data_IF_800582445268
#
_entry.id   IF_800582445268
#
_cell.length_a   1.000
_cell.length_b   1.000
_cell.length_c   1.000
_cell.angle_alpha   90.00
_cell.angle_beta   90.00
_cell.angle_gamma   90.00
#
_symmetry.space_group_name_H-M   'P 1'
#
loop_
_entity.id
_entity.type
_entity.pdbx_description
1 polymer ?
#
# COMPACT_ATOMS: atom_id res chain seq x y z
N UNK A 1 -20.04 -1.89 14.20
CA UNK A 1 -19.17 -1.83 13.19
C UNK A 1 -19.99 -2.49 11.39
N UNK A 2 -19.78 -1.63 10.45
CA UNK A 2 -20.87 -2.16 9.26
C UNK A 2 -19.83 -3.40 8.59
N UNK A 3 -21.06 -4.14 8.58
CA UNK A 3 -20.08 -5.26 7.96
C UNK A 3 -20.21 -5.06 6.04
N UNK A 4 -18.77 -5.35 5.67
CA UNK A 4 -18.51 -4.80 4.37
C UNK A 4 -19.10 -5.43 3.30
N UNK A 5 -19.52 -4.72 2.68
CA UNK A 5 -21.13 -5.76 1.57
C UNK A 5 -20.23 -6.39 0.50
N UNK A 6 -20.03 -8.08 0.53
CA UNK A 6 -19.27 -8.43 0.11
C UNK A 6 -20.30 -8.30 -1.45
N UNK A 7 -19.03 -8.22 -2.69
CA UNK A 7 -20.15 -8.38 -4.37
C UNK A 7 -19.63 -9.65 -5.06
N UNK A 8 -20.60 -10.24 -5.21
CA UNK A 8 -20.48 -11.52 -5.78
C UNK A 8 -19.55 -11.29 -7.57
N UNK A 9 -18.55 -11.44 -7.83
CA UNK A 9 -17.56 -11.11 -9.37
C UNK A 9 -17.42 -12.45 -9.76
N UNK A 10 -17.89 -12.54 -10.73
CA UNK A 10 -17.32 -14.29 -11.90
C UNK A 10 -15.97 -13.82 -12.51
N UNK A 11 -15.08 -14.87 -12.34
CA UNK A 11 -13.45 -14.79 -13.23
C UNK A 11 -13.53 -15.81 -13.30
N UNK A 12 -12.73 -15.65 -14.63
CA UNK A 12 -12.13 -16.98 -15.51
C UNK A 12 -10.42 -17.45 -14.98
N UNK A 13 -10.32 -18.35 -14.71
CA UNK A 13 -9.53 -18.80 -14.78
C UNK A 13 -9.00 -19.99 -14.85
N UNK A 14 -7.71 -20.66 -15.20
CA UNK A 14 -6.97 -22.38 -15.47
C UNK A 14 -7.68 -23.03 -14.89
N UNK A 15 -8.48 -23.92 -15.66
CA UNK A 15 -9.68 -25.15 -14.97
C UNK A 15 -8.18 -26.32 -13.96
N UNK A 16 -7.32 -26.47 -14.79
CA UNK A 16 -6.34 -27.27 -14.18
C UNK A 16 -5.52 -26.78 -12.62
N UNK A 17 -5.85 -25.33 -12.78
CA UNK A 17 -5.47 -24.64 -11.49
C UNK A 17 -6.38 -24.56 -10.48
N UNK A 18 -7.72 -24.50 -10.59
CA UNK A 18 -8.66 -24.86 -10.08
C UNK A 18 -8.97 -26.07 -9.34
N UNK A 19 -8.84 -26.90 -10.35
CA UNK A 19 -9.28 -28.24 -9.59
C UNK A 19 -7.93 -28.73 -9.02
N UNK A 20 -6.81 -28.49 -9.14
CA UNK A 20 -5.65 -28.52 -8.54
C UNK A 20 -5.74 -27.93 -6.87
N UNK A 21 -6.44 -26.66 -7.26
CA UNK A 21 -6.46 -25.76 -5.67
C UNK A 21 -7.79 -26.47 -4.85
N UNK A 22 -8.95 -27.10 -5.52
CA UNK A 22 -9.76 -27.59 -5.05
C UNK A 22 -9.76 -28.70 -4.46
N UNK A 23 -8.47 -29.80 -4.91
CA UNK A 23 -7.79 -31.11 -4.34
C UNK A 23 -6.97 -31.00 -3.18
N UNK A 24 -6.72 -29.58 -3.18
CA UNK A 24 -5.55 -29.13 -1.91
C UNK A 24 -5.99 -27.99 -0.56
N UNK A 25 -7.73 -28.10 -0.90
CA UNK A 25 -8.44 -27.49 -0.08
C UNK A 25 -8.09 -26.55 0.08
N UNK A 26 -7.62 -25.20 -0.95
CA UNK A 26 -7.59 -23.81 -0.73
C UNK A 26 -8.40 -23.06 -1.13
N UNK A 27 -8.78 -22.31 -0.59
CA UNK A 27 -9.86 -21.03 -0.73
C UNK A 27 -9.49 -20.33 -1.78
N UNK A 28 -10.44 -20.59 -2.66
CA UNK A 28 -9.95 -19.87 -4.00
C UNK A 28 -10.25 -18.35 -3.92
N UNK A 29 -11.69 -18.00 -3.44
CA UNK A 29 -12.21 -16.84 -2.78
C UNK A 29 -11.38 -15.94 -1.96
N UNK A 30 -10.55 -16.38 -0.82
CA UNK A 30 -9.89 -15.87 -0.37
C UNK A 30 -8.51 -15.47 -0.83
N UNK A 31 -7.59 -16.59 -1.51
CA UNK A 31 -6.75 -16.19 -2.31
C UNK A 31 -6.96 -14.86 -3.49
N UNK A 32 -7.76 -14.80 -3.84
CA UNK A 32 -8.52 -13.87 -4.88
C UNK A 32 -8.31 -12.62 -4.04
N UNK A 33 -9.41 -12.38 -2.82
CA UNK A 33 -9.80 -10.84 -2.16
C UNK A 33 -8.57 -10.61 -1.54
N UNK A 34 -7.04 -11.18 -1.15
CA UNK A 34 -6.00 -11.06 -0.87
C UNK A 34 -4.91 -10.11 -2.17
N UNK A 35 -5.37 -11.23 -2.99
CA UNK A 35 -4.14 -10.34 -3.94
C UNK A 35 -5.34 -8.89 -4.81
N UNK A 36 -6.47 -9.16 -4.62
CA UNK A 36 -7.12 -8.10 -4.87
C UNK A 36 -6.64 -7.19 -4.19
N UNK A 37 -6.57 -7.28 -3.07
CA UNK A 37 -6.33 -6.12 -1.83
C UNK A 37 -5.23 -5.55 -2.12
N UNK A 38 -4.29 -6.42 -2.09
CA UNK A 38 -2.85 -5.96 -2.49
C UNK A 38 -2.72 -5.48 -4.01
N UNK A 39 -3.05 -5.16 -4.74
CA UNK A 39 -3.28 -4.53 -5.93
C UNK A 39 -4.03 -3.62 -6.05
N UNK A 40 -4.67 -3.46 -5.54
CA UNK A 40 -6.05 -1.79 -5.41
C UNK A 40 -4.73 -0.97 -4.64
N UNK A 41 -4.14 -1.43 -3.90
CA UNK A 41 -3.39 -0.50 -2.55
C UNK A 41 -2.10 -0.55 -3.59
N UNK A 42 -1.71 -1.32 -4.12
CA UNK A 42 -0.13 -0.85 -4.78
C UNK A 42 -0.86 0.62 -5.74
N UNK A 43 -1.97 -0.08 -6.56
CA UNK A 43 -2.13 0.68 -7.88
C UNK A 43 -2.35 2.30 -7.07
N UNK A 44 -3.30 2.30 -5.77
CA UNK A 44 -3.52 3.58 -5.28
C UNK A 44 -2.39 4.62 -5.08
N UNK A 45 -1.36 3.56 -3.74
CA UNK A 45 0.12 4.17 -4.08
C UNK A 45 0.66 4.58 -4.89
N UNK A 46 0.75 3.78 -6.23
CA UNK A 46 1.47 4.80 -7.46
C UNK A 46 0.49 5.86 -7.80
N UNK A 47 -1.26 5.99 -7.94
CA UNK A 47 -1.69 6.87 -8.38
C UNK A 47 -1.32 8.03 -7.37
N UNK A 48 -0.94 8.18 -6.27
CA UNK A 48 -0.94 9.25 -5.44
C UNK A 48 -0.04 9.55 -5.33
N UNK A 49 1.20 8.76 -5.27
CA UNK A 49 2.45 9.22 -5.47
C UNK A 49 3.21 9.98 -7.11
N UNK A 50 1.90 9.59 -8.03
CA UNK A 50 2.35 10.41 -9.60
C UNK A 50 1.66 11.50 -9.06
N UNK A 51 0.16 11.47 -8.66
CA UNK A 51 -0.63 12.97 -7.76
C UNK A 51 0.07 14.02 -7.37
N UNK A 52 1.26 13.69 -6.52
CA UNK A 52 2.12 14.36 -5.67
C UNK A 52 3.55 14.58 -5.98
N UNK A 53 3.77 14.24 -6.50
CA UNK A 53 5.06 14.30 -7.37
C UNK A 53 5.66 15.88 -7.41
N UNK A 54 4.78 16.37 -8.02
CA UNK A 54 4.73 18.06 -8.00
C UNK A 54 5.64 18.70 -6.38
N UNK A 55 4.46 18.28 -5.49
CA UNK A 55 4.31 18.84 -4.29
C UNK A 55 5.66 17.99 -3.54
N UNK A 56 6.51 16.77 -4.02
CA UNK A 56 7.36 16.32 -3.48
C UNK A 56 8.70 17.21 -4.03
N UNK A 57 8.91 17.21 -5.09
CA UNK A 57 9.72 18.26 -5.69
C UNK A 57 9.45 19.91 -5.26
N UNK A 58 8.40 20.53 -4.86
CA UNK A 58 8.70 21.75 -4.44
C UNK A 58 9.03 21.80 -2.80
N UNK A 59 8.43 20.77 -2.06
CA UNK A 59 9.03 20.52 -1.03
C UNK A 59 10.61 20.04 -0.57
N UNK A 60 11.46 19.26 -1.74
CA UNK A 60 12.64 19.22 -1.57
C UNK A 60 13.33 20.55 -2.09
N UNK A 61 13.21 21.32 -2.87
CA UNK A 61 13.70 22.39 -3.80
C UNK A 61 13.91 23.88 -2.23
N UNK A 62 12.67 23.59 -1.29
CA UNK A 62 12.59 24.26 -0.53
C UNK A 62 13.57 24.32 0.41
N UNK A 63 13.54 23.06 0.76
CA UNK A 63 14.37 22.18 1.74
C UNK A 63 15.87 22.85 1.15
N UNK A 64 16.38 22.64 0.21
CA UNK A 64 17.40 23.29 -0.44
C UNK A 64 17.83 24.33 -0.18
N UNK A 65 16.46 24.97 -0.18
CA UNK A 65 17.22 26.35 -0.28
C UNK A 65 17.32 27.36 1.43
N UNK A 66 16.33 26.30 2.23
CA UNK A 66 15.98 27.02 3.32
C UNK A 66 16.52 26.07 4.93
N UNK A 67 17.61 25.33 4.29
CA UNK A 67 17.19 23.98 5.49
C UNK A 67 16.22 23.21 5.75
N UNK A 68 16.77 22.70 6.06
CA UNK A 68 15.43 21.22 6.82
C UNK A 68 14.64 21.94 8.49
N UNK A 69 13.12 22.03 8.50
CA UNK A 69 12.82 23.11 9.60
C UNK A 69 12.99 22.56 10.82
N UNK A 70 12.79 20.92 10.61
CA UNK A 70 13.23 20.57 12.17
C UNK A 70 14.58 19.79 12.13
N UNK A 71 15.95 20.26 11.70
CA UNK A 71 17.06 19.90 11.45
C UNK A 71 18.24 19.93 13.03
N UNK A 72 17.42 20.59 13.92
CA UNK A 72 17.63 21.07 15.23
C UNK A 72 17.61 19.95 16.11
N UNK A 73 15.86 19.56 15.96
CA UNK A 73 15.23 18.53 16.82
C UNK A 73 15.75 17.01 16.03
N UNK A 74 15.86 16.92 14.79
CA UNK A 74 16.21 15.43 14.40
C UNK A 74 17.58 15.46 15.29
N UNK A 75 18.68 16.26 14.73
CA UNK A 75 20.01 15.85 15.43
C UNK A 75 19.70 16.16 17.35
N UNK A 76 18.98 16.53 18.07
CA UNK A 76 19.23 16.37 19.37
C UNK A 76 18.77 15.15 20.07
N UNK A 77 19.37 14.78 21.35
CA UNK A 77 20.02 13.57 21.74
C UNK A 77 18.77 12.74 22.00
N UNK A 78 17.22 13.41 22.41
CA UNK A 78 15.90 12.47 22.43
C UNK A 78 15.63 11.81 21.71
N UNK A 79 16.24 11.86 20.30
CA UNK A 79 15.22 11.17 19.09
C UNK A 79 15.42 9.70 19.58
N UNK A 80 16.53 9.12 20.01
CA UNK A 80 16.13 7.54 20.74
C UNK A 80 15.10 6.77 21.20
N UNK A 81 14.55 8.23 21.99
CA UNK A 81 13.57 7.79 22.71
C UNK A 81 11.90 7.91 21.82
N UNK A 82 12.45 8.01 20.50
CA UNK A 82 11.27 8.14 19.52
C UNK A 82 10.64 6.86 19.10
N UNK A 83 11.53 6.02 18.54
CA UNK A 83 11.87 4.67 18.11
C UNK A 83 11.02 3.23 19.12
N UNK A 84 10.90 3.96 20.04
CA UNK A 84 10.04 2.68 21.38
C UNK A 84 8.65 1.97 20.69
#
# INVERSE_FOLDING_TARGET
MSARTKRKTSLTLDAEVLDRAKDLGINVSAVAEAALIKAVNAARREKWLAENAGAFAAQSDWHERNGHPLADIIAAPGRSSWNS
#
